data_IF_099496587492
#
_entry.id   IF_099496587492
#
_cell.length_a   1.000
_cell.length_b   1.000
_cell.length_c   1.000
_cell.angle_alpha   90.00
_cell.angle_beta   90.00
_cell.angle_gamma   90.00
#
_symmetry.space_group_name_H-M   'P 1'
#
loop_
_entity.id
_entity.type
_entity.pdbx_description
1 polymer ?
#
# COMPACT_ATOMS: atom_id res chain seq x y z
N UNK A 1 63.43 69.84 90.00
CA UNK A 1 63.76 69.04 89.54
C UNK A 1 62.92 67.99 88.95
N UNK A 2 62.60 68.07 87.63
CA UNK A 2 61.65 67.08 87.07
C UNK A 2 62.46 65.97 86.36
N UNK A 3 62.24 64.78 86.51
CA UNK A 3 62.92 63.31 85.72
C UNK A 3 62.11 63.50 84.75
N UNK A 4 62.39 64.00 83.53
CA UNK A 4 62.15 63.78 82.20
C UNK A 4 62.28 61.93 81.87
N UNK A 5 60.75 61.37 81.36
CA UNK A 5 60.71 60.13 81.14
C UNK A 5 61.30 60.14 80.18
N UNK A 6 62.46 59.54 79.77
CA UNK A 6 62.53 59.32 77.96
C UNK A 6 61.73 58.32 77.43
N UNK A 7 61.39 58.90 75.82
CA UNK A 7 60.07 58.34 75.21
C UNK A 7 60.53 57.52 74.65
N UNK A 8 61.94 57.74 73.99
CA UNK A 8 62.56 56.96 72.89
C UNK A 8 63.28 55.90 72.76
N UNK A 9 63.30 55.44 74.04
CA UNK A 9 63.43 53.85 73.86
C UNK A 9 62.69 52.87 73.71
N UNK A 10 61.17 53.21 73.08
CA UNK A 10 60.29 51.59 73.00
C UNK A 10 59.87 51.98 71.69
N UNK A 11 60.46 52.43 70.69
CA UNK A 11 60.06 52.41 69.25
C UNK A 11 60.42 51.88 68.20
N UNK A 12 61.86 51.15 67.96
CA UNK A 12 62.93 50.77 67.00
C UNK A 12 62.89 49.27 66.90
N UNK A 13 62.84 48.38 67.77
CA UNK A 13 62.92 46.48 67.23
C UNK A 13 61.33 46.18 67.10
N UNK A 14 60.33 46.29 67.82
CA UNK A 14 59.23 45.37 67.85
C UNK A 14 58.23 46.23 65.97
N UNK A 15 58.89 47.43 65.95
CA UNK A 15 57.88 48.06 65.20
C UNK A 15 58.36 47.41 63.15
N UNK A 16 59.15 47.04 63.29
CA UNK A 16 60.57 46.73 61.98
C UNK A 16 59.83 45.03 61.54
N UNK A 17 59.68 44.33 63.14
CA UNK A 17 58.96 42.84 62.57
C UNK A 17 57.24 42.99 62.10
N UNK A 18 56.71 43.89 62.69
CA UNK A 18 55.70 44.32 62.46
C UNK A 18 55.21 44.79 60.73
N UNK A 19 56.06 45.45 60.44
CA UNK A 19 56.29 46.14 59.04
C UNK A 19 56.27 44.78 57.97
N UNK A 20 57.34 43.74 58.20
CA UNK A 20 57.89 42.79 57.54
C UNK A 20 56.82 41.79 57.40
N UNK A 21 56.22 41.21 58.43
CA UNK A 21 54.89 40.20 58.46
C UNK A 21 53.87 40.92 57.88
N UNK A 22 53.69 42.50 58.01
CA UNK A 22 52.52 42.81 57.29
C UNK A 22 52.65 43.14 55.86
N UNK A 23 53.65 43.24 55.58
CA UNK A 23 54.62 43.12 53.77
C UNK A 23 54.49 41.64 53.32
N UNK A 24 54.45 41.09 53.97
CA UNK A 24 54.43 39.34 53.50
C UNK A 24 53.30 38.52 53.41
N UNK A 25 52.13 39.20 54.47
CA UNK A 25 50.50 38.97 54.28
C UNK A 25 49.96 39.57 53.19
N UNK A 26 50.48 40.66 52.99
CA UNK A 26 49.69 41.67 51.95
C UNK A 26 50.33 40.92 50.56
N UNK A 27 51.50 40.28 50.48
CA UNK A 27 51.97 39.73 49.34
C UNK A 27 51.55 38.79 48.81
N UNK A 28 51.42 37.96 49.76
CA UNK A 28 50.14 36.36 50.04
C UNK A 28 49.13 36.30 49.25
N UNK A 29 48.17 37.60 49.85
CA UNK A 29 47.06 38.35 49.48
C UNK A 29 47.02 38.69 48.13
N UNK A 30 47.84 39.45 47.11
CA UNK A 30 48.15 39.37 46.16
C UNK A 30 48.27 38.73 45.59
N UNK A 31 49.20 37.66 45.39
CA UNK A 31 49.46 36.36 44.88
C UNK A 31 48.20 35.38 44.94
N UNK A 32 47.62 35.39 46.09
CA UNK A 32 46.35 34.81 46.26
C UNK A 32 45.52 35.32 44.85
N UNK A 33 45.07 37.03 45.21
CA UNK A 33 44.33 37.54 44.06
C UNK A 33 44.43 37.08 42.55
N UNK A 34 45.94 37.01 41.89
CA UNK A 34 46.60 36.76 40.73
C UNK A 34 45.88 34.92 40.91
N UNK A 35 46.30 34.09 41.57
CA UNK A 35 45.62 32.75 41.13
C UNK A 35 44.55 32.36 40.80
N UNK A 36 43.53 33.27 41.69
CA UNK A 36 41.96 33.40 41.46
C UNK A 36 41.82 33.84 40.54
N UNK A 37 42.09 35.29 40.05
CA UNK A 37 42.01 35.60 38.61
C UNK A 37 42.11 34.94 37.25
N UNK A 38 43.49 34.03 37.54
CA UNK A 38 43.96 33.06 36.68
C UNK A 38 43.07 31.86 36.47
N UNK A 39 42.55 31.26 37.45
CA UNK A 39 41.07 29.96 38.14
C UNK A 39 40.10 30.87 37.39
N UNK A 40 39.56 31.68 37.21
CA UNK A 40 38.43 32.43 36.96
C UNK A 40 38.53 32.78 35.75
N UNK A 41 39.23 32.95 34.87
CA UNK A 41 40.24 32.94 33.51
C UNK A 41 39.84 31.55 32.57
N UNK A 42 40.64 30.41 33.64
CA UNK A 42 40.41 29.20 33.15
C UNK A 42 38.97 28.82 33.14
N UNK A 43 38.07 29.25 34.09
CA UNK A 43 36.83 28.02 34.67
C UNK A 43 35.86 29.01 33.46
N UNK A 44 36.12 30.47 32.52
CA UNK A 44 35.52 31.05 31.79
C UNK A 44 35.83 30.55 30.15
N UNK A 45 37.05 30.37 30.00
CA UNK A 45 37.50 29.60 28.85
C UNK A 45 36.64 28.11 28.83
N UNK A 46 36.67 27.52 29.51
CA UNK A 46 36.53 26.31 29.81
C UNK A 46 34.56 26.05 29.66
N UNK A 47 34.10 27.09 30.23
CA UNK A 47 32.77 27.44 29.90
C UNK A 47 32.22 27.75 28.33
N UNK A 48 33.25 28.66 28.05
CA UNK A 48 33.19 29.01 26.29
C UNK A 48 33.01 27.79 25.90
N UNK A 49 34.59 27.04 25.55
CA UNK A 49 34.44 25.69 25.07
C UNK A 49 33.64 24.89 25.36
N UNK A 50 33.22 24.54 26.31
CA UNK A 50 31.67 23.55 26.43
C UNK A 50 30.57 24.23 26.02
N UNK A 51 30.25 24.99 25.90
CA UNK A 51 29.34 25.88 25.19
C UNK A 51 29.43 25.39 23.67
N UNK A 52 30.79 26.17 23.19
CA UNK A 52 30.70 25.81 21.91
C UNK A 52 30.69 24.13 21.32
N UNK A 53 31.59 23.05 21.93
CA UNK A 53 31.42 22.09 22.37
C UNK A 53 29.64 21.25 22.47
N UNK A 54 29.10 21.82 22.94
CA UNK A 54 27.31 21.76 22.79
C UNK A 54 26.65 21.72 22.09
N UNK A 55 27.01 22.78 21.02
CA UNK A 55 26.50 23.63 19.82
C UNK A 55 27.03 22.39 18.74
N UNK A 56 28.35 21.99 18.81
CA UNK A 56 29.04 21.23 17.69
C UNK A 56 27.98 20.25 17.58
N UNK A 57 28.19 19.07 19.05
CA UNK A 57 27.29 17.96 19.17
C UNK A 57 25.36 18.13 18.82
N UNK A 58 24.82 19.55 19.45
CA UNK A 58 23.54 19.85 18.66
C UNK A 58 23.11 19.42 17.06
N UNK A 59 24.56 20.43 16.54
CA UNK A 59 24.28 20.47 15.11
C UNK A 59 24.87 18.95 13.80
N UNK A 60 25.44 18.23 15.29
CA UNK A 60 25.88 17.08 14.51
C UNK A 60 25.14 15.96 14.73
N UNK A 61 23.68 16.21 15.60
CA UNK A 61 22.44 15.34 15.99
C UNK A 61 21.46 15.96 15.03
N UNK A 62 21.46 17.41 14.95
CA UNK A 62 20.20 17.34 13.70
C UNK A 62 20.30 17.28 12.16
N UNK A 63 21.80 16.94 12.07
CA UNK A 63 22.29 16.63 10.62
C UNK A 63 21.86 14.74 10.48
N UNK A 64 22.49 14.49 11.51
CA UNK A 64 22.17 12.77 11.56
C UNK A 64 20.63 12.57 11.38
N UNK A 65 19.85 13.01 11.94
CA UNK A 65 17.95 13.15 12.03
C UNK A 65 17.89 13.46 10.61
N UNK A 66 18.37 14.55 10.17
CA UNK A 66 17.96 15.09 8.76
C UNK A 66 18.15 13.89 7.30
N UNK A 67 19.34 13.60 7.50
CA UNK A 67 20.23 12.41 6.94
C UNK A 67 19.14 11.05 7.36
N UNK A 68 18.56 10.17 7.98
CA UNK A 68 17.95 9.80 8.49
C UNK A 68 16.54 9.65 7.85
N UNK A 69 15.99 10.77 7.61
CA UNK A 69 14.48 11.38 7.82
C UNK A 69 14.74 11.18 6.00
N UNK A 70 15.96 11.84 5.24
CA UNK A 70 16.10 11.66 4.12
C UNK A 70 16.01 10.33 3.07
N UNK A 71 16.79 9.28 4.00
CA UNK A 71 17.09 8.47 3.55
C UNK A 71 15.74 7.86 3.49
N UNK A 72 14.44 7.46 4.50
CA UNK A 72 13.34 6.82 4.70
C UNK A 72 12.76 7.39 3.53
N UNK A 73 12.75 8.61 3.53
CA UNK A 73 11.76 9.20 2.59
C UNK A 73 12.09 8.92 0.93
N UNK A 74 13.47 8.57 0.86
CA UNK A 74 13.85 7.95 -0.59
C UNK A 74 13.16 6.63 -0.73
N UNK A 75 13.22 5.75 0.53
CA UNK A 75 13.04 4.34 0.25
C UNK A 75 11.31 4.57 0.26
N UNK A 76 10.97 5.07 0.93
CA UNK A 76 9.60 5.18 0.73
C UNK A 76 9.03 5.53 -0.73
N UNK A 77 9.93 6.94 -1.35
CA UNK A 77 9.37 6.48 -2.83
C UNK A 77 9.83 5.69 -3.74
N UNK A 78 10.84 5.02 -3.56
CA UNK A 78 11.28 3.70 -4.24
C UNK A 78 10.48 2.54 -4.16
N UNK A 79 9.59 2.68 -3.05
CA UNK A 79 9.00 1.22 -2.61
C UNK A 79 7.58 1.78 -3.23
N UNK A 80 6.63 3.21 -3.28
CA UNK A 80 5.93 3.50 -4.10
C UNK A 80 6.22 3.26 -5.90
N UNK A 81 6.80 3.83 -6.09
CA UNK A 81 7.14 3.48 -7.50
C UNK A 81 7.43 2.07 -8.04
N UNK A 82 7.73 1.23 -7.41
CA UNK A 82 7.82 -0.16 -7.41
C UNK A 82 6.32 -0.44 -7.57
N UNK A 83 5.38 0.09 -6.74
CA UNK A 83 4.15 -0.45 -6.54
C UNK A 83 3.03 0.18 -7.72
N UNK A 84 3.81 1.29 -8.18
CA UNK A 84 2.63 1.90 -8.89
C UNK A 84 3.31 0.97 -10.75
N UNK A 85 4.72 0.47 -10.63
CA UNK A 85 4.95 0.06 -11.86
C UNK A 85 4.12 -1.39 -11.73
N UNK A 86 4.57 -2.22 -10.63
CA UNK A 86 3.23 -3.75 -10.48
C UNK A 86 1.71 -2.90 -10.73
N UNK A 87 1.12 -2.40 -10.64
CA UNK A 87 0.09 -2.05 -10.55
C UNK A 87 -0.53 -1.80 -12.35
N UNK A 88 0.60 -0.90 -12.95
CA UNK A 88 0.30 -0.65 -14.43
C UNK A 88 0.31 -2.06 -15.22
N UNK A 89 1.68 -3.08 -14.97
CA UNK A 89 1.74 -3.95 -15.41
C UNK A 89 0.77 -5.07 -15.17
N UNK A 90 0.04 -4.96 -13.72
CA UNK A 90 -1.15 -5.74 -13.38
C UNK A 90 -2.59 -5.27 -14.65
N UNK A 91 -2.61 -3.96 -14.33
CA UNK A 91 -3.74 -3.27 -15.39
C UNK A 91 -3.46 -3.68 -16.61
N UNK A 92 -2.36 -3.45 -17.26
CA UNK A 92 -1.85 -3.84 -18.70
C UNK A 92 -2.52 -5.58 -19.25
N UNK A 93 -2.01 -6.67 -17.82
CA UNK A 93 -2.59 -7.58 -18.32
C UNK A 93 -4.23 -7.80 -17.98
N UNK A 94 -4.41 -7.11 -17.08
CA UNK A 94 -6.14 -7.29 -17.38
C UNK A 94 -6.72 -6.89 -18.53
N UNK A 95 -6.45 -6.08 -19.50
CA UNK A 95 -6.66 -5.31 -20.12
C UNK A 95 -6.89 -6.21 -21.56
N UNK A 96 -5.51 -7.53 -22.03
CA UNK A 96 -5.22 -8.21 -22.45
C UNK A 96 -6.16 -9.24 -22.39
N UNK A 97 -6.85 -9.98 -21.42
CA UNK A 97 -7.67 -11.25 -20.67
C UNK A 97 -8.75 -10.25 -21.01
N UNK A 98 -9.31 -9.09 -20.42
CA UNK A 98 -10.66 -8.65 -21.12
C UNK A 98 -11.27 -8.59 -22.10
N UNK A 99 -9.55 -8.10 -23.02
CA UNK A 99 -9.82 -8.22 -24.80
C UNK A 99 -9.84 -9.32 -25.19
N UNK A 100 -9.18 -10.51 -24.99
CA UNK A 100 -9.43 -11.62 -25.22
C UNK A 100 -10.48 -12.18 -25.29
N UNK A 101 -11.21 -12.31 -23.33
CA UNK A 101 -12.61 -12.69 -23.05
C UNK A 101 -13.87 -12.34 -24.32
N UNK A 102 -13.65 -10.45 -24.47
CA UNK A 102 -14.69 -10.38 -25.31
C UNK A 102 -14.50 -10.83 -26.46
N UNK A 103 -13.45 -11.04 -26.88
CA UNK A 103 -13.54 -11.73 -28.56
C UNK A 103 -14.29 -12.98 -28.33
N UNK A 104 -13.78 -13.77 -27.51
CA UNK A 104 -14.63 -15.02 -27.20
C UNK A 104 -15.90 -15.27 -27.38
N UNK A 105 -16.49 -14.14 -26.24
CA UNK A 105 -18.43 -13.75 -26.12
C UNK A 105 -18.54 -13.53 -27.25
N UNK A 106 -17.74 -12.23 -28.49
CA UNK A 106 -18.20 -12.36 -29.69
C UNK A 106 -18.58 -13.13 -30.05
N UNK A 107 -17.36 -14.40 -30.53
CA UNK A 107 -17.45 -16.00 -30.98
C UNK A 107 -18.96 -16.42 -30.84
N UNK A 108 -19.12 -16.96 -29.34
CA UNK A 108 -19.97 -17.46 -28.61
C UNK A 108 -21.19 -16.79 -28.87
N UNK A 109 -21.45 -15.73 -29.24
CA UNK A 109 -22.47 -14.66 -29.46
C UNK A 109 -22.58 -15.10 -30.97
N UNK A 110 -22.46 -14.89 -31.49
CA UNK A 110 -22.40 -15.35 -33.39
C UNK A 110 -22.48 -16.54 -33.54
N UNK A 111 -22.35 -17.85 -33.00
CA UNK A 111 -22.48 -19.10 -32.93
C UNK A 111 -24.22 -18.92 -32.54
N UNK A 112 -24.74 -18.26 -31.25
CA UNK A 112 -25.86 -18.43 -31.11
C UNK A 112 -26.66 -17.89 -31.72
N UNK A 113 -26.31 -16.94 -32.30
CA UNK A 113 -27.31 -16.09 -33.71
C UNK A 113 -27.64 -16.98 -34.56
N UNK A 114 -26.75 -17.55 -34.88
CA UNK A 114 -27.08 -19.16 -35.59
C UNK A 114 -28.14 -19.94 -35.56
N UNK A 115 -28.58 -19.86 -34.31
CA UNK A 115 -30.20 -20.84 -33.79
C UNK A 115 -31.19 -20.47 -32.88
N UNK A 116 -30.66 -18.79 -33.02
CA UNK A 116 -31.51 -18.28 -32.42
C UNK A 116 -33.24 -18.56 -33.07
N UNK A 117 -33.24 -18.65 -34.36
CA UNK A 117 -34.77 -18.52 -35.03
C UNK A 117 -35.36 -19.99 -34.50
N UNK A 118 -34.70 -20.69 -34.13
CA UNK A 118 -35.89 -22.13 -33.60
C UNK A 118 -35.73 -21.97 -32.08
N UNK A 119 -35.62 -20.68 -31.47
CA UNK A 119 -35.97 -20.06 -30.07
C UNK A 119 -37.54 -20.03 -30.37
N UNK A 120 -38.24 -20.48 -29.18
CA UNK A 120 -39.96 -20.47 -29.11
C UNK A 120 -40.04 -18.80 -29.10
N UNK A 121 -41.08 -18.25 -29.67
CA UNK A 121 -41.24 -16.79 -30.05
C UNK A 121 -42.25 -16.34 -28.96
N UNK A 122 -42.74 -17.50 -28.38
CA UNK A 122 -43.74 -17.11 -27.07
C UNK A 122 -42.73 -16.96 -25.49
N UNK A 123 -41.76 -17.74 -25.13
CA UNK A 123 -40.94 -17.41 -23.87
C UNK A 123 -39.50 -17.11 -24.54
N UNK A 124 -39.13 -17.31 -25.63
CA UNK A 124 -37.41 -16.63 -25.89
C UNK A 124 -36.52 -17.70 -24.98
N UNK A 125 -36.66 -18.53 -24.47
CA UNK A 125 -35.91 -19.25 -23.78
C UNK A 125 -35.44 -20.61 -24.18
N UNK A 126 -36.77 -21.21 -24.52
CA UNK A 126 -36.72 -22.71 -25.07
C UNK A 126 -36.86 -23.03 -26.27
N UNK A 127 -35.94 -24.06 -27.34
CA UNK A 127 -36.28 -24.26 -28.24
C UNK A 127 -37.73 -24.59 -28.82
N UNK A 128 -38.01 -24.79 -30.18
CA UNK A 128 -38.82 -25.10 -30.31
C UNK A 128 -38.52 -26.45 -30.45
N UNK A 129 -39.92 -27.49 -30.01
CA UNK A 129 -39.56 -28.83 -29.49
C UNK A 129 -41.11 -29.28 -30.36
N UNK A 130 -42.39 -28.27 -30.80
CA UNK A 130 -43.73 -28.84 -30.79
C UNK A 130 -44.09 -27.94 -31.93
N UNK A 131 -45.18 -28.87 -32.66
CA UNK A 131 -45.50 -28.18 -34.18
C UNK A 131 -46.69 -28.32 -34.34
N UNK A 132 -47.93 -27.08 -34.45
CA UNK A 132 -49.28 -27.25 -34.76
C UNK A 132 -49.42 -27.66 -36.24
N UNK A 133 -50.87 -28.42 -36.61
CA UNK A 133 -50.58 -28.89 -37.86
C UNK A 133 -51.33 -27.90 -38.56
N UNK A 134 -51.40 -26.94 -38.51
CA UNK A 134 -51.55 -25.41 -39.08
C UNK A 134 -49.91 -25.23 -39.20
N UNK A 135 -48.38 -25.64 -38.91
CA UNK A 135 -47.31 -25.42 -39.46
C UNK A 135 -46.33 -24.70 -38.64
N UNK A 136 -47.72 -23.95 -37.56
CA UNK A 136 -46.84 -22.88 -36.94
C UNK A 136 -45.77 -23.96 -35.55
N UNK A 137 -45.30 -23.32 -34.80
CA UNK A 137 -44.35 -24.11 -33.64
C UNK A 137 -43.92 -23.58 -32.51
N UNK A 138 -43.99 -23.70 -31.53
CA UNK A 138 -43.71 -23.63 -30.10
C UNK A 138 -42.48 -24.50 -29.47
N UNK A 139 -42.68 -24.03 -28.12
CA UNK A 139 -42.07 -25.05 -26.91
C UNK A 139 -43.27 -25.79 -26.74
N UNK A 140 -42.83 -27.16 -26.62
CA UNK A 140 -43.89 -27.36 -25.23
C UNK A 140 -44.74 -26.84 -24.11
N UNK A 141 -44.16 -26.53 -23.10
CA UNK A 141 -44.68 -25.73 -22.52
C UNK A 141 -45.19 -24.47 -22.69
N UNK A 142 -45.25 -23.99 -23.46
CA UNK A 142 -45.94 -22.56 -24.23
C UNK A 142 -47.27 -23.16 -24.84
N UNK A 143 -46.68 -24.39 -25.54
CA UNK A 143 -48.51 -25.04 -26.18
C UNK A 143 -49.30 -25.29 -25.28
N UNK A 144 -48.72 -26.10 -24.58
CA UNK A 144 -49.50 -26.94 -23.31
C UNK A 144 -50.78 -25.86 -22.15
N UNK A 145 -49.55 -24.44 -22.18
CA UNK A 145 -50.35 -23.36 -21.67
C UNK A 145 -51.50 -22.96 -22.17
N UNK A 146 -50.81 -22.48 -23.84
CA UNK A 146 -52.07 -22.36 -24.14
C UNK A 146 -53.21 -22.89 -24.53
N UNK A 147 -52.94 -23.91 -24.84
CA UNK A 147 -53.87 -24.90 -25.29
C UNK A 147 -54.92 -25.08 -24.01
N UNK A 148 -54.82 -24.76 -22.51
CA UNK A 148 -55.45 -24.65 -21.34
C UNK A 148 -56.49 -23.75 -21.03
N UNK A 149 -56.17 -22.68 -22.34
CA UNK A 149 -56.78 -21.64 -22.75
C UNK A 149 -58.21 -21.87 -23.67
N UNK A 150 -57.77 -22.59 -24.73
CA UNK A 150 -58.42 -22.82 -26.09
C UNK A 150 -57.64 -23.40 -27.04
N UNK A 151 -58.23 -24.53 -27.81
CA UNK A 151 -57.65 -25.56 -28.88
C UNK A 151 -57.20 -24.53 -30.63
N UNK A 152 -56.74 -23.71 -30.31
CA UNK A 152 -56.67 -22.43 -31.72
C UNK A 152 -55.28 -21.97 -31.64
N UNK A 153 -54.56 -22.09 -32.67
CA UNK A 153 -53.46 -21.73 -32.94
C UNK A 153 -52.93 -20.77 -32.25
N UNK A 154 -51.83 -20.21 -31.28
CA UNK A 154 -51.73 -18.82 -31.69
C UNK A 154 -51.31 -17.73 -32.42
N UNK A 155 -50.93 -18.40 -33.54
CA UNK A 155 -50.86 -17.26 -34.49
C UNK A 155 -51.75 -16.88 -35.62
N UNK A 156 -52.40 -18.12 -35.82
CA UNK A 156 -53.08 -18.26 -37.20
C UNK A 156 -54.99 -18.28 -36.80
N UNK A 157 -55.38 -18.50 -35.33
CA UNK A 157 -56.15 -18.83 -34.81
C UNK A 157 -56.63 -20.32 -35.46
N UNK A 158 -56.16 -21.00 -36.24
CA UNK A 158 -56.50 -22.59 -36.89
C UNK A 158 -56.97 -23.08 -35.81
N UNK A 159 -58.44 -23.79 -35.59
CA UNK A 159 -58.67 -25.07 -34.66
C UNK A 159 -57.79 -25.84 -34.83
N UNK A 160 -57.57 -26.89 -34.06
CA UNK A 160 -56.82 -28.75 -33.64
C UNK A 160 -57.45 -29.13 -32.65
N UNK A 161 -57.18 -30.82 -33.03
CA UNK A 161 -56.88 -31.41 -31.83
C UNK A 161 -56.20 -31.41 -30.90
N UNK A 162 -55.92 -31.50 -29.78
CA UNK A 162 -54.44 -31.82 -29.18
C UNK A 162 -53.75 -32.89 -29.43
N UNK A 163 -54.26 -34.15 -29.75
CA UNK A 163 -53.43 -35.01 -30.57
C UNK A 163 -52.72 -35.12 -31.82
N UNK A 164 -53.21 -33.80 -32.70
CA UNK A 164 -52.39 -33.53 -33.72
C UNK A 164 -50.93 -32.43 -33.99
N UNK A 165 -50.96 -32.37 -32.87
CA UNK A 165 -49.48 -31.81 -31.93
C UNK A 165 -48.34 -32.92 -32.40
N UNK A 166 -47.05 -32.21 -33.60
CA UNK A 166 -46.21 -33.17 -33.47
C UNK A 166 -44.88 -32.62 -32.93
N UNK A 167 -44.41 -33.47 -32.10
CA UNK A 167 -42.79 -33.50 -31.39
C UNK A 167 -41.77 -33.09 -32.61
N UNK A 168 -40.96 -32.01 -32.47
CA UNK A 168 -39.78 -31.68 -33.28
C UNK A 168 -38.43 -32.01 -32.79
N UNK A 169 -37.57 -33.39 -32.53
CA UNK A 169 -36.31 -33.87 -32.29
C UNK A 169 -35.32 -32.70 -33.12
N UNK A 170 -34.76 -31.97 -32.37
CA UNK A 170 -33.22 -31.38 -33.03
C UNK A 170 -32.64 -32.42 -32.93
N UNK A 171 -31.98 -33.39 -33.80
CA UNK A 171 -30.93 -33.46 -33.21
C UNK A 171 -29.81 -33.22 -32.54
N UNK A 172 -28.98 -34.13 -31.68
CA UNK A 172 -28.05 -33.47 -30.53
C UNK A 172 -27.01 -33.69 -31.62
N UNK A 173 -25.90 -32.67 -31.32
CA UNK A 173 -24.64 -32.51 -32.47
C UNK A 173 -23.60 -33.64 -31.74
N UNK A 174 -23.74 -33.94 -30.35
CA UNK A 174 -22.88 -34.92 -29.50
C UNK A 174 -22.74 -36.38 -30.02
N UNK A 175 -23.80 -36.99 -30.20
CA UNK A 175 -24.09 -38.32 -31.01
C UNK A 175 -23.35 -38.24 -32.29
N UNK A 176 -22.24 -37.22 -32.80
CA UNK A 176 -21.89 -37.79 -34.11
C UNK A 176 -20.13 -37.30 -33.42
N UNK A 177 -19.63 -36.61 -32.45
CA UNK A 177 -18.27 -36.32 -31.72
C UNK A 177 -17.28 -37.25 -31.09
N UNK A 178 -17.92 -38.82 -30.70
CA UNK A 178 -16.94 -39.58 -30.29
C UNK A 178 -16.52 -40.62 -31.12
N UNK A 179 -16.06 -40.09 -32.28
CA UNK A 179 -15.33 -40.32 -33.10
C UNK A 179 -13.90 -39.42 -33.83
N UNK A 180 -13.07 -38.92 -32.82
CA UNK A 180 -11.81 -38.95 -33.08
C UNK A 180 -11.52 -37.43 -33.26
N UNK A 181 -10.80 -37.09 -31.69
CA UNK A 181 -9.51 -36.39 -31.47
C UNK A 181 -9.37 -36.45 -29.91
N UNK A 182 -8.16 -37.55 -29.91
CA UNK A 182 -7.23 -37.56 -28.73
C UNK A 182 -5.94 -36.94 -29.29
N UNK A 183 -5.61 -36.02 -28.58
CA UNK A 183 -4.24 -34.71 -28.60
C UNK A 183 -4.40 -33.97 -27.89
N UNK A 184 -3.31 -33.55 -26.95
CA UNK A 184 -3.28 -32.56 -25.45
C UNK A 184 -3.00 -31.57 -25.71
N UNK A 185 -3.05 -31.05 -24.71
CA UNK A 185 -2.14 -29.68 -24.59
C UNK A 185 -2.02 -29.68 -22.73
N UNK A 186 -0.74 -29.42 -22.17
CA UNK A 186 -0.60 -28.92 -20.77
C UNK A 186 -0.93 -28.41 -20.10
N UNK A 187 -1.59 -29.04 -18.73
CA UNK A 187 -2.24 -27.63 -17.78
C UNK A 187 -0.45 -28.00 -16.97
N UNK A 188 0.07 -26.65 -17.37
CA UNK A 188 1.16 -26.58 -15.62
C UNK A 188 0.52 -25.75 -14.86
N UNK A 189 0.07 -26.73 -13.86
CA UNK A 189 -0.24 -26.55 -12.51
C UNK A 189 1.38 -25.66 -11.73
N UNK A 190 0.86 -24.29 -11.34
CA UNK A 190 1.94 -23.42 -10.89
C UNK A 190 1.80 -23.75 -9.48
N UNK A 191 2.80 -24.72 -9.06
CA UNK A 191 3.09 -24.91 -7.53
C UNK A 191 3.54 -24.31 -6.99
N UNK A 192 2.90 -22.76 -5.98
CA UNK A 192 3.33 -22.00 -5.04
C UNK A 192 4.30 -22.55 -4.05
N UNK A 193 5.53 -22.62 -4.21
CA UNK A 193 6.47 -22.86 -2.98
C UNK A 193 5.94 -22.13 -1.83
N UNK A 194 5.40 -22.18 -1.22
CA UNK A 194 4.99 -22.11 0.61
C UNK A 194 6.79 -21.94 1.46
N UNK A 195 7.23 -20.74 1.36
CA UNK A 195 8.45 -20.67 2.46
C UNK A 195 8.10 -19.63 3.44
N UNK A 196 7.88 -20.48 4.38
CA UNK A 196 7.50 -19.66 6.22
C UNK A 196 8.11 -21.14 7.12
N UNK A 197 8.92 -20.66 8.01
CA UNK A 197 9.18 -19.87 8.76
C UNK A 197 10.69 -20.15 9.27
#
# INVERSE_FOLDING_TARGET
MQPTLNLDHFLTDDDCDIGDEYASVVDAALDMRRKFSSVLRQARQLKTTLQAKQADLEHERQRLELRTIAETSRNKLRQQSRRLRQCKDDNRSLRLQNQELASRLEVARKELEKVDHLRCTLCTVAFKDAMLPCGHTACRVCLDLWIGQGNDCPWCRRSFEVGDIRDLYLADPSATADALEEDGDVTDVISLASDSE
#
